data_IF_740305981409
#
_entry.id   IF_740305981409
#
_cell.length_a   1.000
_cell.length_b   1.000
_cell.length_c   1.000
_cell.angle_alpha   90.00
_cell.angle_beta   90.00
_cell.angle_gamma   90.00
#
_symmetry.space_group_name_H-M   'P 1'
#
loop_
_entity.id
_entity.type
_entity.pdbx_description
1 polymer ?
#
# COMPACT_ATOMS: atom_id res chain seq x y z
N UNK A 1 -33.18 -16.15 -13.70
CA UNK A 1 -32.00 -17.48 -13.01
C UNK A 1 -31.71 -18.19 -14.58
N UNK A 2 -32.02 -17.88 -15.44
CA UNK A 2 -31.53 -19.44 -16.76
C UNK A 2 -30.50 -18.71 -17.79
N UNK A 3 -29.98 -17.79 -17.58
CA UNK A 3 -29.08 -16.85 -19.02
C UNK A 3 -27.35 -16.89 -17.81
N UNK A 4 -27.62 -16.81 -16.53
CA UNK A 4 -26.58 -16.53 -15.91
C UNK A 4 -25.24 -17.46 -15.61
N UNK A 5 -25.47 -18.84 -16.23
CA UNK A 5 -24.26 -19.74 -15.91
C UNK A 5 -23.59 -19.86 -17.16
N UNK A 6 -23.39 -19.16 -18.40
CA UNK A 6 -22.56 -19.14 -19.51
C UNK A 6 -21.85 -18.17 -19.13
N UNK A 7 -22.15 -16.71 -18.57
CA UNK A 7 -21.28 -15.33 -18.56
C UNK A 7 -20.17 -15.87 -17.06
N UNK A 8 -20.84 -16.15 -16.42
CA UNK A 8 -20.12 -16.01 -14.62
C UNK A 8 -20.06 -17.58 -14.09
N UNK A 9 -18.80 -17.29 -12.92
CA UNK A 9 -18.32 -18.68 -12.55
C UNK A 9 -18.19 -18.54 -10.92
N UNK A 10 -18.23 -19.26 -10.55
CA UNK A 10 -18.15 -19.52 -8.79
C UNK A 10 -16.13 -19.91 -8.85
N UNK A 11 -15.66 -18.74 -7.61
CA UNK A 11 -14.56 -19.14 -7.28
C UNK A 11 -14.15 -19.62 -6.04
N UNK A 12 -13.53 -19.88 -5.03
CA UNK A 12 -13.16 -19.58 -3.78
C UNK A 12 -12.32 -18.51 -3.77
N UNK A 13 -12.06 -17.52 -2.88
CA UNK A 13 -10.92 -16.55 -2.32
C UNK A 13 -10.90 -16.67 -0.50
N UNK A 14 -9.54 -17.22 -0.08
CA UNK A 14 -9.77 -17.17 1.78
C UNK A 14 -11.11 -18.00 1.48
N UNK A 15 -12.00 -18.05 2.57
CA UNK A 15 -12.74 -19.40 2.91
C UNK A 15 -14.31 -18.42 1.86
N UNK A 16 -14.20 -17.51 1.00
CA UNK A 16 -15.74 -17.17 0.58
C UNK A 16 -15.70 -17.05 -0.82
N UNK A 17 -17.08 -17.63 -1.14
CA UNK A 17 -17.59 -18.20 -2.42
C UNK A 17 -17.59 -16.57 -3.35
N UNK A 18 -17.25 -16.32 -4.37
CA UNK A 18 -17.90 -15.62 -5.61
C UNK A 18 -17.61 -16.39 -6.89
N UNK A 19 -19.17 -14.99 -7.12
CA UNK A 19 -19.57 -15.25 -8.59
C UNK A 19 -18.52 -13.82 -9.17
N UNK A 20 -17.68 -14.62 -10.47
CA UNK A 20 -17.25 -13.58 -11.75
C UNK A 20 -17.48 -13.83 -12.90
N UNK A 21 -17.16 -12.92 -13.42
CA UNK A 21 -16.76 -12.88 -15.03
C UNK A 21 -16.50 -14.11 -15.78
N UNK A 22 -16.59 -14.91 -16.61
CA UNK A 22 -15.71 -16.16 -16.72
C UNK A 22 -14.12 -15.60 -17.19
N UNK A 23 -14.49 -14.80 -18.57
CA UNK A 23 -13.27 -14.08 -19.08
C UNK A 23 -12.55 -13.12 -18.23
N UNK A 24 -12.52 -12.90 -17.05
CA UNK A 24 -11.67 -12.08 -15.84
C UNK A 24 -10.92 -13.34 -15.20
N UNK A 25 -10.71 -14.83 -15.46
CA UNK A 25 -10.18 -15.76 -15.26
C UNK A 25 -9.41 -16.04 -16.38
N UNK A 26 -9.90 -16.28 -17.60
CA UNK A 26 -8.89 -16.64 -18.82
C UNK A 26 -8.06 -15.43 -19.30
N UNK A 27 -8.84 -14.24 -19.48
CA UNK A 27 -8.17 -13.03 -20.10
C UNK A 27 -6.99 -12.68 -19.41
N UNK A 28 -6.04 -12.16 -20.11
CA UNK A 28 -4.56 -11.22 -19.80
C UNK A 28 -5.15 -9.97 -19.11
N UNK A 29 -5.62 -9.29 -19.80
CA UNK A 29 -6.52 -7.75 -18.95
C UNK A 29 -7.83 -8.18 -18.54
N UNK A 30 -7.92 -8.45 -17.05
CA UNK A 30 -9.64 -8.84 -17.29
C UNK A 30 -10.84 -7.82 -17.70
N UNK A 31 -11.87 -7.91 -17.90
CA UNK A 31 -12.98 -7.08 -18.70
C UNK A 31 -13.17 -6.21 -17.35
N UNK A 32 -13.50 -4.75 -18.18
CA UNK A 32 -14.45 -4.14 -17.48
C UNK A 32 -16.27 -4.58 -17.06
N UNK A 33 -16.68 -4.59 -17.83
CA UNK A 33 -17.69 -5.32 -18.59
C UNK A 33 -17.89 -6.77 -18.81
N UNK A 34 -18.73 -7.50 -18.51
CA UNK A 34 -19.94 -6.72 -17.40
C UNK A 34 -19.52 -6.34 -16.29
N UNK A 35 -18.55 -6.79 -15.33
CA UNK A 35 -18.60 -6.23 -14.61
C UNK A 35 -16.61 -6.81 -14.19
N UNK A 36 -16.28 -5.83 -13.36
CA UNK A 36 -14.49 -5.99 -13.17
C UNK A 36 -14.28 -6.75 -12.02
N UNK A 37 -13.59 -7.97 -12.34
CA UNK A 37 -12.68 -8.86 -11.40
C UNK A 37 -11.16 -8.94 -11.75
N UNK A 38 -10.75 -8.81 -11.07
CA UNK A 38 -9.34 -8.97 -10.72
C UNK A 38 -8.60 -10.35 -10.35
N UNK A 39 -8.39 -11.25 -10.80
CA UNK A 39 -7.57 -12.81 -9.98
C UNK A 39 -6.57 -12.76 -9.50
N UNK A 40 -5.73 -11.60 -10.15
CA UNK A 40 -4.42 -11.20 -9.58
C UNK A 40 -4.16 -10.08 -8.05
N UNK A 41 -5.32 -9.32 -8.39
CA UNK A 41 -5.17 -8.88 -6.85
C UNK A 41 -5.73 -9.60 -5.73
N UNK A 42 -5.49 -10.87 -5.56
CA UNK A 42 -5.78 -11.66 -4.46
C UNK A 42 -5.09 -11.85 -3.39
N UNK A 43 -3.50 -11.64 -3.17
CA UNK A 43 -2.60 -11.39 -2.75
C UNK A 43 -2.76 -9.87 -1.99
N UNK A 44 -3.28 -8.81 -2.54
CA UNK A 44 -3.55 -7.87 -2.03
C UNK A 44 -4.55 -7.49 -1.48
N UNK A 45 -5.74 -8.47 -1.52
CA UNK A 45 -6.83 -8.60 -1.10
C UNK A 45 -6.85 -9.74 0.53
N UNK A 46 -5.74 -10.49 0.34
CA UNK A 46 -5.35 -10.90 1.76
C UNK A 46 -4.75 -10.24 2.57
N UNK A 47 -3.80 -9.22 2.05
CA UNK A 47 -3.66 -7.97 3.25
C UNK A 47 -4.37 -7.27 3.37
N UNK A 48 -5.20 -6.91 3.03
CA UNK A 48 -6.60 -6.13 3.38
C UNK A 48 -6.94 -7.02 4.34
N UNK A 49 -7.37 -8.13 4.56
CA UNK A 49 -7.94 -8.89 5.43
C UNK A 49 -7.24 -9.09 6.97
N UNK A 50 -5.82 -9.63 6.58
CA UNK A 50 -4.72 -9.23 7.33
C UNK A 50 -4.95 -8.08 8.44
N UNK A 51 -4.81 -6.89 7.13
CA UNK A 51 -4.82 -5.77 8.34
C UNK A 51 -6.17 -5.40 8.96
N UNK A 52 -6.97 -6.04 8.59
CA UNK A 52 -8.62 -5.11 8.86
C UNK A 52 -8.54 -6.29 10.13
N UNK A 53 -8.16 -7.74 10.21
CA UNK A 53 -8.06 -8.20 11.39
C UNK A 53 -7.38 -7.72 12.55
N UNK A 54 -5.87 -7.35 12.13
CA UNK A 54 -5.46 -6.71 12.82
C UNK A 54 -5.89 -5.66 13.92
N UNK A 55 -6.45 -4.59 12.97
CA UNK A 55 -7.20 -3.25 13.34
C UNK A 55 -8.04 -3.52 14.65
N UNK A 56 -9.37 -4.67 13.68
CA UNK A 56 -10.36 -4.97 14.93
C UNK A 56 -10.08 -5.76 15.78
N UNK A 57 -8.68 -6.50 16.37
CA UNK A 57 -8.09 -6.92 17.51
C UNK A 57 -8.17 -6.14 18.27
N UNK A 58 -7.65 -5.31 18.36
CA UNK A 58 -7.18 -3.91 19.11
C UNK A 58 -8.13 -2.96 19.42
N UNK A 59 -9.37 -2.84 18.36
CA UNK A 59 -10.42 -1.56 18.17
C UNK A 59 -11.90 -1.88 19.05
N UNK A 60 -11.96 -1.07 20.00
CA UNK A 60 -12.94 -0.91 21.60
C UNK A 60 -14.29 -0.06 20.41
N UNK A 61 -14.50 0.68 19.68
CA UNK A 61 -15.32 1.16 18.68
C UNK A 61 -16.18 0.48 17.86
N UNK A 62 -16.97 0.86 17.55
CA UNK A 62 -18.57 0.12 16.91
C UNK A 62 -17.73 -0.46 15.35
N UNK A 63 -17.94 -1.25 14.89
CA UNK A 63 -17.09 -2.36 13.62
C UNK A 63 -17.89 -2.17 12.69
N UNK A 64 -17.55 -1.11 11.92
CA UNK A 64 -18.82 -0.72 10.58
C UNK A 64 -17.85 -0.55 9.52
N UNK A 65 -17.73 -1.32 8.45
CA UNK A 65 -17.27 -1.89 7.37
C UNK A 65 -18.01 -0.69 6.21
N UNK A 66 -17.24 0.02 5.72
CA UNK A 66 -18.20 1.15 4.36
C UNK A 66 -16.84 0.79 3.11
N UNK A 67 -17.19 0.08 2.00
CA UNK A 67 -16.48 -0.16 0.80
C UNK A 67 -17.28 0.35 -0.18
N UNK A 68 -16.49 1.99 -0.64
CA UNK A 68 -16.75 2.38 -2.01
C UNK A 68 -16.72 2.30 -3.37
N UNK A 69 -16.05 0.79 -3.81
CA UNK A 69 -15.97 0.46 -5.12
C UNK A 69 -15.39 -0.60 -5.24
N UNK A 70 -16.63 -1.16 -4.94
CA UNK A 70 -16.32 -2.91 -4.45
C UNK A 70 -16.21 -3.83 -5.87
N UNK A 71 -16.42 -3.34 -6.58
CA UNK A 71 -16.60 -4.52 -7.66
C UNK A 71 -17.62 -5.58 -8.14
N UNK A 72 -17.01 -6.90 -8.09
CA UNK A 72 -18.01 -7.82 -7.85
C UNK A 72 -18.00 -8.25 -6.06
N UNK A 73 -17.50 -7.67 -5.30
CA UNK A 73 -17.16 -7.72 -3.85
C UNK A 73 -16.65 -8.18 -2.86
N UNK A 74 -15.58 -8.96 -4.08
CA UNK A 74 -14.44 -9.94 -3.61
C UNK A 74 -13.71 -9.14 -2.31
N UNK A 75 -13.80 -7.82 -2.02
CA UNK A 75 -13.15 -7.40 -0.61
C UNK A 75 -14.01 -7.49 0.32
N UNK A 76 -15.26 -6.34 0.22
CA UNK A 76 -16.42 -6.46 1.24
C UNK A 76 -16.71 -7.96 1.99
N UNK A 77 -17.14 -8.51 0.96
CA UNK A 77 -17.64 -9.98 1.04
C UNK A 77 -16.88 -11.12 1.78
N UNK A 78 -15.37 -10.83 1.85
CA UNK A 78 -14.22 -11.65 2.39
C UNK A 78 -14.52 -10.63 3.91
N UNK A 79 -14.25 -9.50 4.07
CA UNK A 79 -14.41 -8.63 5.10
C UNK A 79 -15.75 -9.52 5.87
N UNK A 80 -16.75 -9.58 5.59
CA UNK A 80 -18.09 -10.00 6.21
C UNK A 80 -18.40 -11.60 6.42
N UNK A 81 -17.43 -12.64 5.82
CA UNK A 81 -17.17 -13.80 5.77
C UNK A 81 -16.11 -13.78 7.25
N UNK A 82 -15.10 -13.30 7.13
CA UNK A 82 -13.66 -14.13 7.38
C UNK A 82 -13.15 -13.53 8.72
N UNK A 83 -14.51 -11.93 9.12
CA UNK A 83 -13.76 -10.89 10.03
C UNK A 83 -15.44 -10.82 10.70
N UNK A 84 -15.23 -10.64 12.12
CA UNK A 84 -16.66 -10.16 12.91
C UNK A 84 -16.68 -8.49 12.69
N UNK A 85 -17.81 -8.17 11.79
CA UNK A 85 -18.33 -6.60 11.76
C UNK A 85 -20.16 -6.84 11.98
N UNK A 86 -19.84 -5.31 12.83
CA UNK A 86 -21.56 -5.68 12.90
C UNK A 86 -22.59 -4.74 12.07
N UNK A 87 -21.72 -3.83 11.08
CA UNK A 87 -22.25 -3.46 9.94
C UNK A 87 -21.56 -3.53 8.74
N UNK A 88 -21.90 -4.09 7.86
CA UNK A 88 -21.56 -4.01 6.43
C UNK A 88 -21.99 -3.36 5.26
N UNK A 89 -21.44 -2.18 4.71
CA UNK A 89 -22.39 -1.64 3.43
C UNK A 89 -21.02 -1.67 2.22
N UNK A 90 -21.89 -2.38 1.31
CA UNK A 90 -21.00 -2.54 0.31
C UNK A 90 -21.74 -1.70 -1.03
N UNK A 91 -20.74 -0.97 -1.81
CA UNK A 91 -21.49 0.18 -2.66
C UNK A 91 -20.58 -0.43 -4.00
N UNK A 92 -21.06 0.00 -5.15
CA UNK A 92 -20.60 0.20 -6.57
C UNK A 92 -21.70 0.68 -7.78
N UNK A 93 -20.77 1.91 -8.24
CA UNK A 93 -21.68 2.67 -9.50
C UNK A 93 -22.05 1.59 -10.52
N UNK A 94 -21.63 0.47 -10.58
CA UNK A 94 -21.83 -1.11 -11.86
C UNK A 94 -23.02 -1.63 -11.21
N UNK A 95 -24.37 -1.77 -11.86
CA UNK A 95 -25.95 -3.12 -11.51
C UNK A 95 -25.03 -4.15 -11.46
N UNK A 96 -24.47 -4.16 -12.59
CA UNK A 96 -24.27 -5.88 -12.69
C UNK A 96 -23.14 -6.48 -11.99
N UNK A 97 -22.54 -5.61 -11.40
CA UNK A 97 -21.74 -5.91 -10.13
C UNK A 97 -21.89 -5.97 -8.81
N UNK A 98 -22.56 -5.07 -8.42
CA UNK A 98 -23.32 -5.15 -7.43
C UNK A 98 -24.62 -6.50 -7.35
N UNK A 99 -25.18 -6.71 -8.10
CA UNK A 99 -26.13 -7.77 -8.32
C UNK A 99 -25.01 -9.05 -7.98
N UNK A 100 -24.07 -9.43 -8.66
CA UNK A 100 -22.77 -10.66 -8.47
C UNK A 100 -22.62 -10.47 -6.91
N UNK A 101 -22.33 -9.25 -6.48
CA UNK A 101 -22.27 -8.88 -4.90
C UNK A 101 -22.97 -9.86 -4.57
N UNK A 102 -24.83 -9.16 -4.20
CA UNK A 102 -25.69 -10.09 -3.41
C UNK A 102 -25.91 -11.41 -4.15
N UNK A 103 -25.57 -11.90 -5.28
CA UNK A 103 -25.83 -13.27 -5.44
C UNK A 103 -24.69 -14.23 -4.75
N UNK A 104 -23.55 -13.11 -4.95
CA UNK A 104 -21.91 -14.31 -3.93
C UNK A 104 -22.14 -13.97 -2.51
N UNK A 105 -23.02 -13.31 -1.82
CA UNK A 105 -23.74 -12.97 -0.13
C UNK A 105 -24.47 -14.23 0.17
N UNK A 106 -25.69 -14.62 -0.83
CA UNK A 106 -26.47 -15.59 -0.58
C UNK A 106 -25.49 -16.91 -0.79
N UNK A 107 -24.75 -17.08 -1.40
CA UNK A 107 -23.75 -18.12 -1.74
C UNK A 107 -22.96 -18.34 -0.29
N UNK A 108 -22.43 -16.96 0.30
CA UNK A 108 -21.83 -17.78 1.91
C UNK A 108 -22.91 -17.29 2.88
N UNK A 109 -24.04 -17.74 2.55
CA UNK A 109 -25.13 -16.97 4.31
C UNK A 109 -24.81 -15.84 4.62
N UNK A 110 -24.53 -14.67 3.65
CA UNK A 110 -24.86 -13.15 4.44
C UNK A 110 -25.73 -12.53 4.15
N UNK A 111 -26.59 -12.25 5.10
CA UNK A 111 -27.57 -11.84 5.06
C UNK A 111 -27.83 -10.32 5.59
N UNK A 112 -26.70 -9.99 6.79
CA UNK A 112 -26.44 -8.23 7.04
C UNK A 112 -25.74 -7.49 6.27
N UNK A 113 -26.25 -7.66 4.92
CA UNK A 113 -25.07 -6.45 4.09
C UNK A 113 -25.92 -5.48 3.50
N UNK A 114 -25.64 -4.06 3.44
CA UNK A 114 -26.48 -3.22 2.68
C UNK A 114 -25.80 -2.53 1.46
N UNK A 115 -26.21 -2.79 0.23
CA UNK A 115 -25.80 -2.90 -1.01
C UNK A 115 -26.40 -1.47 -1.30
N UNK A 116 -25.81 -0.61 -1.74
CA UNK A 116 -26.01 0.97 -2.98
C UNK A 116 -25.12 1.00 -3.99
N UNK A 117 -26.14 1.25 -4.75
CA UNK A 117 -25.55 2.07 -6.54
C UNK A 117 -25.42 3.32 -6.10
N UNK A 118 -24.00 3.86 -5.54
CA UNK A 118 -23.91 5.07 -6.11
C UNK A 118 -22.68 5.40 -6.32
N UNK A 119 -22.74 7.01 -7.09
CA UNK A 119 -20.82 7.49 -7.05
C UNK A 119 -20.58 7.25 -5.68
N UNK A 120 -18.80 6.55 -5.44
CA UNK A 120 -18.11 6.41 -4.42
C UNK A 120 -18.21 7.80 -3.47
N UNK A 121 -18.52 9.37 -4.00
CA UNK A 121 -18.03 10.31 -2.41
C UNK A 121 -19.91 10.43 -2.42
N UNK A 122 -20.65 9.97 -3.54
CA UNK A 122 -21.95 10.45 -2.95
C UNK A 122 -22.40 9.30 -1.44
N UNK A 123 -21.76 8.01 -1.49
CA UNK A 123 -22.16 6.76 -0.53
C UNK A 123 -21.24 7.51 0.55
N UNK A 124 -20.38 7.78 0.47
CA UNK A 124 -18.70 8.39 1.53
C UNK A 124 -19.41 9.47 2.06
N UNK A 125 -20.28 10.55 1.32
CA UNK A 125 -20.66 11.54 2.35
C UNK A 125 -21.94 11.19 3.14
N UNK A 126 -22.49 10.46 2.58
CA UNK A 126 -23.88 10.31 3.48
C UNK A 126 -23.54 9.79 4.99
N UNK A 127 -22.01 9.03 5.21
CA UNK A 127 -21.63 8.23 6.03
C UNK A 127 -20.35 9.78 6.99
N UNK A 128 -20.05 10.66 6.46
CA UNK A 128 -19.70 11.74 6.88
C UNK A 128 -19.93 12.37 9.12
N UNK A 129 -21.44 12.22 9.07
CA UNK A 129 -22.21 12.53 9.98
C UNK A 129 -21.82 11.60 11.34
N UNK A 130 -21.22 11.96 12.84
CA UNK A 130 -20.70 11.54 13.33
C UNK A 130 -21.89 9.79 14.11
N UNK A 131 -21.95 8.93 13.99
CA UNK A 131 -22.43 8.03 14.42
C UNK A 131 -22.40 6.99 13.43
N UNK A 132 -22.14 7.54 12.20
CA UNK A 132 -22.72 6.58 10.79
C UNK A 132 -21.35 5.99 10.66
N UNK A 133 -19.75 7.33 10.50
CA UNK A 133 -18.91 6.63 10.04
C UNK A 133 -18.36 5.32 9.97
N UNK A 134 -17.52 4.92 9.10
CA UNK A 134 -16.87 3.47 8.95
C UNK A 134 -15.70 3.23 9.90
N UNK A 135 -15.78 2.14 10.57
CA UNK A 135 -14.27 1.78 11.74
C UNK A 135 -13.35 1.41 10.51
N UNK A 136 -13.80 0.67 9.25
CA UNK A 136 -12.90 0.49 8.42
C UNK A 136 -13.63 1.16 6.94
N UNK A 137 -12.73 1.97 6.54
CA UNK A 137 -13.41 2.84 5.09
C UNK A 137 -12.53 2.10 3.78
N UNK A 138 -12.76 1.83 2.93
CA UNK A 138 -12.01 1.50 1.86
C UNK A 138 -12.53 2.19 0.41
N UNK A 139 -11.22 2.04 -0.16
CA UNK A 139 -11.10 3.09 -1.81
C UNK A 139 -10.23 2.41 -2.89
N UNK A 140 -10.94 1.88 -3.89
CA UNK A 140 -10.18 0.63 -4.39
C UNK A 140 -10.70 1.28 -5.79
N UNK A 141 -10.75 2.26 -6.67
CA UNK A 141 -10.52 2.81 -7.88
C UNK A 141 -9.34 2.44 -9.11
N UNK A 142 -10.29 2.58 -10.53
CA UNK A 142 -8.92 2.83 -11.05
C UNK A 142 -8.51 3.59 -11.11
N UNK A 143 -7.05 3.36 -11.30
CA UNK A 143 -6.04 4.91 -11.42
C UNK A 143 -5.92 5.24 -10.06
N UNK A 144 -6.17 6.62 -9.92
CA UNK A 144 -5.73 7.13 -8.56
C UNK A 144 -7.37 7.61 -7.36
N UNK A 145 -6.97 7.21 -6.27
CA UNK A 145 -7.35 7.07 -5.20
C UNK A 145 -7.63 8.95 -4.82
N UNK A 146 -6.46 9.70 -5.42
CA UNK A 146 -6.90 11.13 -4.63
C UNK A 146 -8.07 12.16 -4.42
N UNK A 147 -9.17 11.70 -5.76
CA UNK A 147 -10.20 12.21 -5.90
C UNK A 147 -11.37 11.96 -4.34
N UNK A 148 -10.91 10.77 -3.86
CA UNK A 148 -11.59 10.34 -2.81
C UNK A 148 -11.36 10.97 -1.26
N UNK A 149 -10.05 11.32 -1.40
CA UNK A 149 -9.25 11.56 0.26
C UNK A 149 -10.21 12.21 0.99
N UNK A 150 -11.06 13.54 0.79
CA UNK A 150 -11.63 14.59 1.08
C UNK A 150 -12.66 13.53 1.45
N UNK A 151 -13.75 12.77 0.92
CA UNK A 151 -15.08 11.79 1.39
C UNK A 151 -14.67 10.97 1.99
N UNK A 152 -13.42 10.04 1.72
CA UNK A 152 -12.55 8.91 2.45
C UNK A 152 -12.86 9.77 4.19
N UNK A 153 -11.76 10.28 4.23
CA UNK A 153 -11.39 10.78 5.37
C UNK A 153 -12.57 11.36 6.33
N UNK A 154 -13.59 12.16 5.59
CA UNK A 154 -14.65 12.31 6.56
C UNK A 154 -15.72 11.20 7.02
N UNK A 155 -15.70 9.99 6.34
CA UNK A 155 -16.95 8.90 6.49
C UNK A 155 -15.81 8.10 7.40
N UNK A 156 -14.57 8.22 8.13
CA UNK A 156 -13.90 7.36 9.02
C UNK A 156 -14.29 7.78 10.09
N UNK A 157 -14.21 7.21 10.77
CA UNK A 157 -14.25 7.67 12.33
C UNK A 157 -13.21 8.45 13.44
N UNK A 158 -13.44 8.76 13.77
CA UNK A 158 -11.92 9.02 14.81
C UNK A 158 -11.08 7.44 15.60
N UNK A 159 -10.09 7.11 15.17
CA UNK A 159 -9.18 5.87 15.58
C UNK A 159 -9.93 5.05 14.35
N UNK A 160 -10.60 5.44 13.51
CA UNK A 160 -10.58 4.06 12.23
C UNK A 160 -9.82 3.92 11.35
N UNK A 161 -9.74 3.22 10.58
CA UNK A 161 -8.95 2.80 9.30
C UNK A 161 -9.44 3.13 7.90
N UNK A 162 -8.65 4.64 7.35
CA UNK A 162 -8.85 5.20 5.65
C UNK A 162 -7.62 3.80 5.16
N UNK A 163 -8.04 2.41 3.99
CA UNK A 163 -7.84 2.02 3.26
C UNK A 163 -7.74 2.55 1.87
N UNK A 164 -6.38 2.86 0.90
CA UNK A 164 -6.91 3.27 -0.40
C UNK A 164 -5.44 2.49 -1.28
N UNK A 165 -6.17 2.80 -2.20
CA UNK A 165 -5.34 1.56 -3.40
C UNK A 165 -5.30 3.15 -4.63
N UNK A 166 -3.46 2.56 -5.14
CA UNK A 166 -3.60 3.55 -6.72
C UNK A 166 -2.82 2.22 -7.65
N UNK A 167 -3.23 2.21 -9.04
CA UNK A 167 -2.86 1.67 -10.11
C UNK A 167 -2.53 2.50 -10.92
N UNK A 168 -2.11 3.64 -10.69
CA UNK A 168 -1.66 4.75 -11.98
C UNK A 168 -0.04 4.58 -11.72
N UNK A 169 0.40 3.37 -11.44
CA UNK A 169 1.70 3.21 -11.15
C UNK A 169 3.01 4.20 -12.22
N UNK A 170 2.14 4.09 -13.70
CA UNK A 170 3.16 5.29 -14.47
C UNK A 170 3.13 6.75 -14.26
N UNK A 171 2.00 6.95 -13.41
CA UNK A 171 2.24 8.69 -13.22
C UNK A 171 3.21 8.40 -11.79
N UNK A 172 2.74 7.85 -10.82
CA UNK A 172 3.66 7.64 -9.79
C UNK A 172 4.85 7.35 -9.71
N UNK A 173 5.50 6.69 -11.14
CA UNK A 173 6.75 5.98 -10.63
C UNK A 173 7.78 7.78 -12.38
N UNK A 174 6.77 8.42 -12.33
CA UNK A 174 7.54 9.74 -12.90
C UNK A 174 7.49 9.00 -14.52
N UNK A 175 6.87 8.46 -15.72
CA UNK A 175 6.77 8.76 -16.34
C UNK A 175 5.81 10.12 -16.56
N UNK A 176 5.04 10.16 -16.08
CA UNK A 176 3.92 11.30 -16.60
C UNK A 176 3.73 12.30 -15.56
N UNK A 177 5.00 12.78 -15.32
CA UNK A 177 5.19 13.90 -14.01
C UNK A 177 4.23 15.28 -14.02
N UNK A 178 3.70 15.51 -15.13
CA UNK A 178 2.75 16.68 -14.87
C UNK A 178 0.98 16.11 -14.06
N UNK A 179 1.24 14.55 -14.76
CA UNK A 179 0.20 13.92 -14.09
C UNK A 179 -0.09 13.61 -12.70
N UNK A 180 1.40 13.22 -12.17
CA UNK A 180 1.62 13.31 -10.66
C UNK A 180 1.24 14.48 -10.47
N UNK A 181 1.86 15.64 -10.59
CA UNK A 181 1.80 16.44 -9.63
C UNK A 181 0.20 17.26 -10.06
N UNK A 182 -0.30 17.28 -10.63
CA UNK A 182 -1.91 17.42 -10.65
C UNK A 182 -3.24 16.90 -10.17
N UNK A 183 -2.63 15.43 -9.53
CA UNK A 183 -3.50 14.25 -9.25
C UNK A 183 -3.11 14.45 -7.75
N UNK A 184 -1.72 14.22 -7.44
CA UNK A 184 -0.75 13.82 -5.81
C UNK A 184 -0.15 15.09 -5.14
N UNK A 185 -0.19 16.48 -6.26
CA UNK A 185 0.67 18.03 -5.19
C UNK A 185 1.79 17.59 -5.58
N UNK A 186 2.53 16.35 -5.03
CA UNK A 186 4.20 15.90 -5.42
C UNK A 186 4.73 15.48 -6.86
N UNK A 187 5.81 16.18 -7.24
CA UNK A 187 6.52 15.69 -8.20
C UNK A 187 7.08 14.37 -7.79
N UNK A 188 7.17 13.14 -8.58
CA UNK A 188 8.17 11.92 -8.78
C UNK A 188 9.78 12.56 -9.63
N UNK A 189 10.48 11.39 -9.05
CA UNK A 189 11.86 11.43 -9.87
C UNK A 189 11.85 10.03 -10.76
N UNK A 190 12.02 9.68 -11.81
CA UNK A 190 12.48 7.90 -11.79
C UNK A 190 13.73 7.81 -11.36
N UNK A 191 13.66 6.82 -10.39
CA UNK A 191 14.99 6.11 -9.37
C UNK A 191 14.77 4.62 -9.50
N UNK A 192 15.33 3.76 -8.50
CA UNK A 192 15.22 2.58 -8.03
C UNK A 192 14.56 2.25 -7.67
N UNK A 193 14.21 2.98 -6.48
CA UNK A 193 13.42 2.84 -5.08
C UNK A 193 11.59 3.66 -5.21
N UNK A 194 11.53 3.90 -6.95
CA UNK A 194 10.15 4.14 -7.48
C UNK A 194 9.06 3.76 -6.66
N UNK A 195 8.49 2.58 -6.18
CA UNK A 195 8.07 2.23 -5.91
C UNK A 195 7.16 2.79 -4.41
N UNK A 196 8.92 2.71 -3.08
CA UNK A 196 8.66 3.45 -2.09
C UNK A 196 8.27 5.39 -2.39
N UNK A 197 8.85 5.91 -2.78
CA UNK A 197 8.58 7.08 -3.71
C UNK A 197 7.07 7.01 -4.04
N UNK A 198 6.45 6.15 -4.89
CA UNK A 198 4.93 6.58 -5.33
C UNK A 198 4.22 6.17 -3.54
N UNK A 199 4.40 5.64 -3.27
CA UNK A 199 3.63 5.44 -1.90
C UNK A 199 3.43 6.70 -1.28
N UNK A 200 4.86 7.15 -1.43
CA UNK A 200 5.20 8.49 -0.11
C UNK A 200 4.45 9.69 -0.90
N UNK A 201 4.29 9.47 -2.36
CA UNK A 201 3.36 10.63 -2.89
C UNK A 201 1.98 10.49 -2.36
N UNK A 202 1.50 9.44 -2.34
CA UNK A 202 0.07 9.04 -2.24
C UNK A 202 -0.18 9.27 -0.95
N UNK A 203 0.45 8.72 0.25
CA UNK A 203 0.51 9.37 1.76
C UNK A 203 0.67 10.98 1.73
N UNK A 204 1.48 11.43 0.98
CA UNK A 204 1.78 12.80 1.15
C UNK A 204 0.67 13.79 0.35
N UNK A 205 -0.15 13.21 -0.20
CA UNK A 205 -1.57 14.25 -0.67
C UNK A 205 -2.35 13.69 0.41
N UNK A 206 -2.80 12.35 0.68
CA UNK A 206 -3.83 12.02 1.83
C UNK A 206 -3.41 12.63 2.84
N UNK A 207 -2.03 12.97 3.69
CA UNK A 207 -1.72 14.02 4.59
C UNK A 207 -1.91 15.49 4.33
N UNK A 208 -2.05 16.33 3.17
CA UNK A 208 -2.06 17.31 2.59
C UNK A 208 -3.52 17.64 2.51
N UNK A 209 -4.79 16.39 2.06
CA UNK A 209 -5.83 17.07 2.70
C UNK A 209 -6.72 16.47 3.74
N UNK A 210 -5.99 15.64 4.67
CA UNK A 210 -6.40 15.58 5.76
C UNK A 210 -5.72 16.90 6.84
N UNK A 211 -5.00 17.10 6.23
CA UNK A 211 -4.11 18.97 7.09
C UNK A 211 -5.65 20.10 7.13
N UNK A 212 -5.94 20.07 5.96
CA UNK A 212 -6.97 20.77 5.55
C UNK A 212 -8.36 20.89 6.22
N UNK A 213 -8.58 19.45 6.78
CA UNK A 213 -9.66 19.08 7.51
C UNK A 213 -9.19 19.46 9.07
N UNK A 214 -8.21 19.65 9.42
CA UNK A 214 -7.99 19.40 11.00
C UNK A 214 -7.39 18.20 11.67
N UNK A 215 -7.17 17.34 10.79
CA UNK A 215 -7.59 15.84 11.16
C UNK A 215 -5.88 14.85 10.66
N UNK A 216 -5.45 14.08 11.29
CA UNK A 216 -3.97 13.40 11.54
C UNK A 216 -4.29 11.93 10.87
N UNK A 217 -4.10 12.07 9.79
CA UNK A 217 -3.59 10.88 9.54
C UNK A 217 -2.42 9.98 9.64
N UNK A 218 -2.19 8.19 10.09
CA UNK A 218 -0.88 7.70 10.57
C UNK A 218 -0.95 7.15 9.76
N UNK A 219 0.16 6.29 9.08
CA UNK A 219 0.36 5.19 8.04
C UNK A 219 0.58 4.05 8.87
N UNK A 220 -0.51 2.79 9.18
CA UNK A 220 -0.27 1.92 9.78
C UNK A 220 0.61 0.47 8.86
N UNK A 221 -0.03 0.82 7.94
CA UNK A 221 1.04 -0.22 7.06
C UNK A 221 0.71 -0.04 5.26
N UNK A 222 1.65 -0.31 4.71
CA UNK A 222 1.59 -0.02 3.02
C UNK A 222 2.06 -1.42 2.54
N UNK A 223 1.67 -1.87 1.37
CA UNK A 223 2.16 -2.86 0.27
C UNK A 223 2.37 -2.16 -1.00
N UNK A 224 2.90 -3.34 -1.65
CA UNK A 224 3.04 -3.17 -3.02
C UNK A 224 2.79 -4.90 -4.08
N UNK A 225 1.96 -4.82 -4.46
CA UNK A 225 1.91 -5.94 -5.71
C UNK A 225 1.79 -5.85 -6.25
N UNK A 226 2.55 -6.24 -7.87
CA UNK A 226 2.63 -6.22 -8.89
C UNK A 226 2.10 -4.99 -9.46
N UNK A 227 0.70 -4.47 -9.66
CA UNK A 227 0.12 -3.00 -10.05
C UNK A 227 -0.56 -2.05 -9.45
N UNK A 228 -0.32 -2.43 -7.80
CA UNK A 228 -0.85 -2.04 -6.62
C UNK A 228 -0.38 -1.12 -5.57
N UNK A 229 -0.68 -0.01 -5.83
CA UNK A 229 0.04 0.19 -3.71
C UNK A 229 -1.25 0.83 -3.24
N UNK A 230 -1.06 0.22 -2.41
CA UNK A 230 -1.69 -0.03 -1.09
C UNK A 230 -1.27 0.82 0.28
N UNK A 231 -2.34 1.95 0.78
CA UNK A 231 -1.96 2.44 1.93
C UNK A 231 -2.94 1.56 2.83
N UNK A 232 -2.38 1.43 4.14
CA UNK A 232 -3.98 1.70 5.45
C UNK A 232 -3.75 2.83 6.62
N UNK A 233 -3.92 3.53 6.71
CA UNK A 233 -4.55 4.89 7.55
C UNK A 233 -5.12 4.96 8.68
N UNK A 234 -4.20 5.06 9.72
CA UNK A 234 -5.10 5.91 10.74
C UNK A 234 -6.23 7.06 10.97
N UNK A 235 -7.00 7.41 10.95
CA UNK A 235 -7.66 8.66 10.76
C UNK A 235 -7.91 8.86 12.72
N UNK A 236 -6.90 10.26 12.76
CA UNK A 236 -8.07 11.36 14.20
C UNK A 236 -8.44 12.39 13.81
N UNK A 237 -9.18 12.42 14.93
CA UNK A 237 -10.41 13.57 14.53
C UNK A 237 -9.58 14.70 15.34
N UNK A 238 -8.14 15.14 15.20
CA UNK A 238 -7.68 16.48 15.99
C UNK A 238 -6.37 16.58 14.89
N UNK A 239 -6.10 17.55 15.28
CA UNK A 239 -5.05 18.88 14.53
C UNK A 239 -3.78 17.43 14.90
N UNK A 240 -3.36 17.54 12.84
CA UNK A 240 -1.52 17.36 13.21
C UNK A 240 -0.56 18.19 13.78
N UNK A 241 0.05 18.17 14.36
CA UNK A 241 1.44 19.01 14.75
C UNK A 241 2.61 18.48 14.48
N UNK A 242 3.12 17.46 13.29
CA UNK A 242 4.19 17.12 12.95
C UNK A 242 4.60 17.41 11.77
N UNK A 243 5.84 17.75 11.40
CA UNK A 243 6.06 18.21 10.14
C UNK A 243 6.48 16.91 9.17
N UNK A 244 5.51 16.35 8.86
CA UNK A 244 5.85 14.94 7.53
C UNK A 244 5.81 14.46 6.36
N UNK A 245 5.57 16.05 6.02
CA UNK A 245 5.94 16.55 4.25
C UNK A 245 7.38 17.14 4.48
N UNK A 246 7.78 16.43 2.99
CA UNK A 246 9.09 17.20 2.66
C UNK A 246 9.32 16.21 1.48
N UNK A 247 10.74 16.07 1.10
CA UNK A 247 11.25 15.63 -0.28
C UNK A 247 12.32 14.57 0.31
N UNK A 248 12.44 13.37 -0.93
CA UNK A 248 13.86 12.49 -1.29
C UNK A 248 14.62 13.26 -2.05
N UNK A 249 15.52 13.66 -1.54
CA UNK A 249 16.64 14.56 -2.26
C UNK A 249 17.94 13.47 -3.08
N UNK A 250 17.55 13.50 -4.12
CA UNK A 250 18.50 12.40 -4.97
C UNK A 250 19.81 13.01 -5.94
N UNK A 251 21.06 12.49 -5.65
CA UNK A 251 21.92 13.03 -6.39
C UNK A 251 22.45 12.02 -7.81
N UNK A 252 22.01 12.08 -8.89
CA UNK A 252 22.00 11.62 -9.83
C UNK A 252 23.60 11.11 -10.67
N UNK A 253 24.15 12.14 -9.97
CA UNK A 253 25.91 11.55 -10.55
C UNK A 253 26.26 10.47 -9.26
N UNK A 254 26.12 10.85 -8.12
CA UNK A 254 26.86 9.90 -7.24
C UNK A 254 26.00 8.54 -6.60
N UNK A 255 24.59 9.26 -6.54
CA UNK A 255 23.59 8.27 -6.20
C UNK A 255 23.17 8.40 -4.75
N UNK A 256 23.90 9.42 -4.46
CA UNK A 256 23.57 9.78 -2.33
C UNK A 256 21.89 10.24 -2.59
N UNK A 257 21.17 9.70 -1.54
CA UNK A 257 19.98 9.91 -1.45
C UNK A 257 19.90 10.10 0.19
N UNK A 258 18.73 11.23 0.21
CA UNK A 258 18.57 11.39 1.95
C UNK A 258 17.04 11.97 1.97
N UNK A 259 15.92 11.75 3.03
CA UNK A 259 14.87 12.44 2.73
C UNK A 259 15.12 13.92 4.22
N UNK A 260 14.50 14.88 3.24
CA UNK A 260 14.80 16.52 4.20
C UNK A 260 12.64 17.10 4.03
N UNK A 261 12.59 17.91 4.78
CA UNK A 261 12.03 18.65 5.05
C UNK A 261 11.68 20.08 3.71
N UNK A 262 12.77 20.51 3.67
CA UNK A 262 13.21 22.07 2.30
C UNK A 262 13.87 20.86 1.12
N UNK A 263 13.66 21.44 0.29
CA UNK A 263 14.99 20.72 -1.16
C UNK A 263 16.39 21.71 -1.07
N UNK A 264 16.48 20.88 -1.35
CA UNK A 264 18.46 21.48 -1.61
C UNK A 264 18.88 20.93 -3.02
N UNK A 265 19.67 22.19 -3.26
CA UNK A 265 19.68 21.60 -5.02
C UNK A 265 21.41 21.37 -4.98
N UNK A 266 22.23 21.28 -4.00
CA UNK A 266 23.32 20.30 -4.23
C UNK A 266 23.54 19.36 -3.60
N UNK A 267 24.57 18.67 -3.89
CA UNK A 267 24.41 16.91 -3.01
C UNK A 267 25.51 17.37 -1.96
N UNK A 268 25.83 16.66 -0.75
CA UNK A 268 26.15 16.86 0.71
C UNK A 268 27.72 16.18 0.09
N UNK A 269 27.26 14.90 -0.83
CA UNK A 269 28.75 14.35 -0.82
C UNK A 269 30.00 14.97 -2.33
N UNK A 270 29.29 15.45 -3.19
CA UNK A 270 29.91 15.81 -4.92
C UNK A 270 29.86 16.85 -5.18
N UNK A 271 28.78 17.61 -4.45
CA UNK A 271 28.32 18.97 -4.57
C UNK A 271 27.58 19.16 -6.11
N UNK A 272 27.26 18.16 -7.01
CA UNK A 272 26.64 18.17 -8.11
C UNK A 272 24.91 18.39 -7.59
N UNK A 273 23.96 18.52 -9.02
CA UNK A 273 22.93 18.96 -8.81
C UNK A 273 21.46 17.62 -7.92
N UNK A 274 20.81 17.90 -7.20
CA UNK A 274 20.46 17.09 -6.63
C UNK A 274 18.64 17.10 -7.21
N UNK A 275 18.04 15.70 -7.90
CA UNK A 275 17.08 16.02 -8.20
C UNK A 275 16.04 15.73 -6.81
N UNK A 276 15.05 16.64 -6.70
CA UNK A 276 13.97 16.58 -5.88
C UNK A 276 12.66 15.59 -6.20
N UNK A 277 12.55 14.56 -5.30
CA UNK A 277 11.18 13.87 -5.53
C UNK A 277 9.92 14.82 -4.31
N UNK A 278 8.85 15.40 -4.54
CA UNK A 278 7.64 15.84 -4.07
C UNK A 278 7.12 16.68 -3.95
N UNK A 279 6.47 17.46 -3.08
CA UNK A 279 6.41 17.31 -1.32
C UNK A 279 6.08 15.75 -1.42
N UNK A 280 6.19 14.84 -0.54
CA UNK A 280 5.85 13.75 0.00
C UNK A 280 5.92 13.44 1.29
N UNK A 281 5.45 12.10 1.73
CA UNK A 281 5.36 11.97 3.26
C UNK A 281 6.72 11.33 3.55
N UNK A 282 7.38 11.82 4.45
CA UNK A 282 8.47 11.57 5.15
C UNK A 282 9.02 11.00 6.17
N UNK A 283 7.58 10.68 6.71
CA UNK A 283 7.55 10.02 8.19
C UNK A 283 7.74 8.30 7.74
N UNK A 284 6.90 7.63 9.09
CA UNK A 284 7.12 6.23 8.72
C UNK A 284 6.05 5.75 8.11
N UNK A 285 5.78 4.67 7.43
CA UNK A 285 4.91 3.95 6.55
C UNK A 285 4.77 2.78 7.12
N UNK A 286 5.48 2.26 7.98
CA UNK A 286 4.25 0.72 8.87
C UNK A 286 4.90 0.96 10.58
N UNK A 287 3.78 0.80 11.21
CA UNK A 287 3.76 1.25 12.39
C UNK A 287 4.02 -0.69 12.82
N UNK A 288 5.51 -0.60 14.21
CA UNK A 288 5.90 -1.82 14.07
C UNK A 288 4.71 -2.66 14.97
N UNK A 289 3.93 -2.25 16.16
CA UNK A 289 3.28 -2.74 16.47
C UNK A 289 1.99 -3.38 15.96
N UNK A 290 1.56 -2.60 15.00
CA UNK A 290 0.58 -3.14 14.29
C UNK A 290 1.05 -4.50 13.51
N UNK A 291 2.23 -3.91 12.45
CA UNK A 291 2.62 -5.42 11.84
C UNK A 291 3.09 -6.40 12.33
N UNK A 292 3.15 -6.44 13.45
CA UNK A 292 3.28 -7.56 14.75
C UNK A 292 1.62 -8.13 14.96
N UNK A 293 1.34 -7.23 14.96
CA UNK A 293 -0.76 -8.21 15.19
C UNK A 293 -0.84 -8.45 13.97
N UNK A 294 -0.29 -7.88 12.70
CA UNK A 294 -0.43 -8.45 11.50
C UNK A 294 -0.04 -9.75 11.07
N UNK A 295 0.96 -10.06 11.76
CA UNK A 295 1.56 -11.42 11.59
C UNK A 295 0.81 -12.38 12.64
N UNK A 296 0.65 -12.16 14.02
CA UNK A 296 0.04 -12.84 14.51
C UNK A 296 -1.59 -12.96 14.17
N UNK A 297 -1.94 -12.50 13.72
CA UNK A 297 -3.66 -12.80 13.03
C UNK A 297 -3.44 -13.40 11.24
N UNK A 298 -2.49 -13.38 11.05
CA UNK A 298 -2.41 -13.57 9.52
C UNK A 298 -2.62 -15.40 9.77
N UNK A 299 -1.88 -16.08 11.17
CA UNK A 299 -1.87 -17.59 11.27
C UNK A 299 -3.42 -18.36 11.14
N UNK A 300 -3.94 -17.15 11.52
CA UNK A 300 -5.71 -17.35 11.86
C UNK A 300 -6.53 -17.42 10.84
N UNK A 301 -6.03 -16.85 9.79
CA UNK A 301 -6.75 -16.73 8.43
C UNK A 301 -6.38 -17.65 7.24
N UNK A 302 -7.32 -17.99 6.14
CA UNK A 302 -7.31 -18.43 4.60
C UNK A 302 -6.34 -17.68 4.05
N UNK A 303 -4.99 -17.67 4.22
CA UNK A 303 -4.24 -16.40 3.47
C UNK A 303 -3.11 -17.06 2.38
N UNK A 304 -2.77 -16.30 1.21
CA UNK A 304 -1.17 -16.98 0.99
C UNK A 304 0.12 -16.78 1.70
N UNK A 305 0.54 -17.46 1.87
CA UNK A 305 2.10 -17.92 2.62
C UNK A 305 3.02 -16.85 2.30
N UNK A 306 2.80 -16.00 1.09
CA UNK A 306 3.71 -15.03 0.68
C UNK A 306 3.84 -14.10 1.40
N UNK A 307 2.25 -13.63 2.17
CA UNK A 307 1.42 -12.05 2.70
C UNK A 307 3.23 -12.33 3.81
N UNK A 308 2.55 -13.48 4.70
CA UNK A 308 3.60 -13.71 6.08
C UNK A 308 4.97 -13.51 6.00
N UNK A 309 5.37 -13.56 4.97
CA UNK A 309 7.05 -13.49 4.57
C UNK A 309 6.91 -12.11 4.26
N UNK A 310 6.30 -11.66 3.97
CA UNK A 310 6.00 -10.08 3.22
C UNK A 310 5.98 -9.20 4.28
N UNK A 311 4.98 -9.30 5.23
CA UNK A 311 4.28 -8.80 6.65
C UNK A 311 6.20 -8.68 7.03
N UNK A 312 6.75 -9.71 7.52
CA UNK A 312 7.90 -9.89 7.98
C UNK A 312 9.27 -8.96 7.70
N UNK A 313 9.22 -9.03 6.34
CA UNK A 313 9.86 -7.48 5.82
C UNK A 313 9.73 -6.62 6.10
N UNK A 314 8.69 -6.07 6.06
CA UNK A 314 7.90 -4.57 6.55
C UNK A 314 8.19 -4.49 8.21
N UNK A 315 7.71 -5.67 8.71
CA UNK A 315 8.62 -5.46 10.49
C UNK A 315 10.27 -4.86 10.61
N UNK A 316 11.01 -5.60 9.83
CA UNK A 316 12.27 -5.54 9.65
C UNK A 316 12.34 -3.77 9.57
N UNK A 317 11.50 -3.15 8.56
CA UNK A 317 12.09 -2.24 7.41
C UNK A 317 11.21 -0.73 7.62
N UNK A 318 10.36 -1.38 9.10
CA UNK A 318 9.35 -0.21 10.13
C UNK A 318 10.65 0.99 10.06
N UNK A 319 11.07 0.89 10.64
CA UNK A 319 12.45 2.05 11.22
C UNK A 319 13.27 2.23 10.40
N UNK A 320 13.29 1.99 9.04
CA UNK A 320 14.52 2.50 8.04
C UNK A 320 14.04 3.52 7.27
N UNK A 321 15.13 3.75 6.63
CA UNK A 321 14.89 5.30 5.85
C UNK A 321 14.31 5.29 4.91
N UNK A 322 13.55 6.45 4.25
CA UNK A 322 12.39 6.92 3.51
C UNK A 322 12.38 6.08 2.11
N UNK A 323 13.67 5.43 1.37
CA UNK A 323 14.28 4.53 0.74
C UNK A 323 15.08 3.50 0.57
N UNK A 324 15.33 2.85 -0.19
CA UNK A 324 15.48 1.76 -0.23
C UNK A 324 16.99 1.69 -1.61
N UNK A 325 17.98 0.69 -1.53
CA UNK A 325 19.13 0.69 -2.70
C UNK A 325 18.99 -0.45 -2.84
N UNK A 326 19.46 -0.78 -4.41
CA UNK A 326 19.50 -2.48 -4.78
C UNK A 326 20.39 -2.79 -4.81
N UNK A 327 21.27 -4.18 -4.89
CA UNK A 327 22.38 -4.61 -5.41
C UNK A 327 22.45 -4.27 -6.99
N UNK A 328 21.71 -4.14 -7.76
CA UNK A 328 21.89 -3.86 -9.29
C UNK A 328 22.48 -2.52 -9.45
N UNK A 329 21.63 -1.60 -8.94
CA UNK A 329 22.37 -0.57 -8.74
C UNK A 329 23.68 -0.09 -8.53
N UNK A 330 24.26 -0.82 -7.21
CA UNK A 330 25.05 -0.53 -6.86
C UNK A 330 26.34 -1.00 -7.84
N UNK A 331 26.24 -2.51 -7.91
CA UNK A 331 27.02 -3.57 -8.62
C UNK A 331 27.51 -2.86 -10.08
N UNK A 332 25.90 -2.13 -10.54
CA UNK A 332 26.31 -1.63 -11.89
C UNK A 332 27.29 0.12 -11.62
N UNK A 333 27.58 0.39 -10.33
CA UNK A 333 28.05 1.78 -10.41
C UNK A 333 29.57 1.30 -10.17
N UNK A 334 30.03 0.38 -9.28
CA UNK A 334 31.40 -0.70 -9.30
C UNK A 334 31.86 -1.01 -10.75
N UNK A 335 31.08 -1.91 -11.27
CA UNK A 335 31.34 -2.54 -12.31
C UNK A 335 31.77 -3.60 -11.54
N UNK A 336 30.69 -4.56 -10.90
CA UNK A 336 30.91 -6.25 -10.17
C UNK A 336 29.72 -6.45 -10.66
N UNK A 337 29.92 -7.78 -10.28
CA UNK A 337 28.97 -8.57 -9.82
C UNK A 337 28.35 -8.80 -8.83
N UNK A 338 26.73 -8.52 -8.67
CA UNK A 338 26.00 -8.54 -7.19
C UNK A 338 26.37 -9.27 -6.52
N UNK A 339 27.00 -9.45 -4.72
CA UNK A 339 26.87 -10.57 -4.18
C UNK A 339 25.66 -10.76 -3.39
N UNK A 340 25.52 -11.49 -2.66
CA UNK A 340 24.34 -12.21 -2.13
C UNK A 340 23.72 -10.82 -1.06
N UNK A 341 22.36 -10.63 -0.96
CA UNK A 341 21.63 -9.97 -0.10
C UNK A 341 22.16 -10.07 1.12
N UNK A 342 21.84 -11.25 1.55
CA UNK A 342 22.47 -11.60 3.02
C UNK A 342 23.39 -10.76 3.49
N UNK A 343 24.54 -10.97 2.84
CA UNK A 343 26.46 -10.60 2.90
C UNK A 343 26.07 -9.45 2.81
N UNK A 344 24.93 -8.58 2.19
CA UNK A 344 25.79 -7.15 2.19
C UNK A 344 24.94 -6.75 3.33
N UNK A 345 23.37 -6.99 4.17
CA UNK A 345 22.99 -6.80 5.12
C UNK A 345 24.04 -7.01 6.60
N UNK A 346 24.60 -8.25 6.16
CA UNK A 346 25.30 -8.98 7.65
C UNK A 346 26.76 -7.29 7.93
N UNK A 347 27.18 -7.62 6.54
CA UNK A 347 28.62 -6.53 6.61
C UNK A 347 28.41 -5.18 6.71
N UNK A 348 26.98 -4.50 6.22
CA UNK A 348 26.48 -3.44 7.08
C UNK A 348 26.06 -3.30 8.31
N UNK A 349 25.87 -4.01 8.92
CA UNK A 349 25.72 -4.66 10.46
C UNK A 349 26.46 -4.69 11.38
N UNK A 350 28.01 -5.35 10.62
CA UNK A 350 28.95 -5.89 11.35
C UNK A 350 29.67 -3.95 11.35
N UNK A 351 29.50 -3.59 10.59
CA UNK A 351 30.22 -1.99 10.43
C UNK A 351 29.32 -1.18 11.24
N UNK A 352 28.17 -1.31 11.69
CA UNK A 352 28.03 -0.59 12.79
C UNK A 352 26.51 0.17 11.96
N UNK A 353 26.21 -0.27 10.98
CA UNK A 353 24.85 0.47 10.38
C UNK A 353 23.90 -0.06 10.12
N UNK A 354 22.52 0.48 10.08
CA UNK A 354 21.14 -0.18 10.61
C UNK A 354 20.64 -0.92 8.84
N UNK A 355 19.95 -1.77 9.24
CA UNK A 355 19.89 -2.48 7.64
C UNK A 355 19.26 -3.41 7.65
N UNK A 356 18.47 -3.50 6.88
CA UNK A 356 17.16 -4.28 6.49
C UNK A 356 16.88 -4.79 5.17
N UNK A 357 16.45 -6.28 4.58
CA UNK A 357 15.59 -6.27 2.87
C UNK A 357 14.25 -4.84 3.37
N UNK A 358 13.79 -5.23 2.17
CA UNK A 358 12.88 -3.91 1.89
C UNK A 358 11.74 -4.93 0.98
N UNK A 359 10.14 -4.94 1.72
CA UNK A 359 9.05 -5.45 0.90
C UNK A 359 8.71 -4.77 -0.73
N UNK A 360 9.50 -3.56 -1.03
CA UNK A 360 9.45 -3.26 -2.04
C UNK A 360 9.81 -3.40 -3.45
N UNK A 361 11.21 -4.06 -3.17
CA UNK A 361 12.16 -4.86 -3.92
C UNK A 361 12.48 -6.02 -3.62
N UNK A 362 12.85 -7.27 -4.59
CA UNK A 362 13.31 -8.76 -4.31
C UNK A 362 14.73 -8.14 -4.10
N UNK A 363 15.29 -7.56 -4.80
CA UNK A 363 17.24 -6.83 -4.52
C UNK A 363 17.75 -6.03 -3.51
N UNK A 364 16.32 -5.23 -2.81
CA UNK A 364 16.48 -4.26 -2.36
C UNK A 364 16.74 -3.82 -1.13
N UNK A 365 17.82 -3.14 -0.36
CA UNK A 365 17.84 -3.01 1.28
C UNK A 365 17.60 -1.70 1.94
N UNK A 366 17.05 -1.41 2.71
CA UNK A 366 17.93 -0.69 3.70
C UNK A 366 18.86 -0.10 3.94
N UNK A 367 19.23 1.37 4.86
CA UNK A 367 20.07 1.57 5.86
C UNK A 367 20.59 2.60 5.49
N UNK A 368 21.06 3.28 7.03
CA UNK A 368 21.53 4.77 7.52
C UNK A 368 23.09 5.34 6.64
N UNK A 369 23.85 4.04 5.96
CA UNK A 369 24.65 4.14 5.24
C UNK A 369 24.59 4.80 4.22
N UNK A 370 25.79 6.13 3.88
CA UNK A 370 25.86 6.60 2.75
C UNK A 370 26.25 5.95 1.25
N UNK A 371 25.89 6.35 0.25
CA UNK A 371 26.67 5.72 -0.85
C UNK A 371 28.13 5.18 -1.06
N UNK A 372 29.23 6.12 -0.20
CA UNK A 372 30.63 6.07 -0.31
C UNK A 372 30.23 4.58 0.79
N UNK A 373 29.60 4.81 2.08
CA UNK A 373 30.51 3.63 2.74
C UNK A 373 29.58 2.48 2.38
N UNK A 374 28.02 2.53 1.92
CA UNK A 374 27.85 1.29 1.25
C UNK A 374 28.46 0.45 -0.33
N UNK A 375 29.55 1.52 -0.84
CA UNK A 375 30.32 1.39 -2.20
C UNK A 375 31.40 -0.04 -1.41
N UNK A 376 32.32 0.82 -0.67
CA UNK A 376 33.15 0.06 0.69
C UNK A 376 32.61 -1.32 0.94
N UNK A 377 31.60 -1.18 1.26
CA UNK A 377 31.00 -2.37 2.31
C UNK A 377 30.60 -3.89 1.48
N UNK A 378 30.07 -2.79 -0.10
CA UNK A 378 29.89 -4.29 -1.05
C UNK A 378 31.10 -4.59 -1.67
N UNK A 379 32.14 -3.71 -1.86
CA UNK A 379 33.90 -4.63 -2.37
C UNK A 379 33.95 -5.38 -1.36
N UNK A 380 34.12 -5.42 0.28
CA UNK A 380 34.28 -6.03 1.32
C UNK A 380 33.77 -7.60 0.85
N UNK A 381 32.27 -7.42 0.19
CA UNK A 381 31.20 -8.50 0.38
C UNK A 381 31.40 -9.06 -1.12
N UNK A 382 32.27 -8.39 -1.89
CA UNK A 382 32.79 -9.51 -3.04
C UNK A 382 33.83 -10.02 -2.91
N UNK A 383 34.46 -9.83 -1.91
CA UNK A 383 36.11 -10.75 -1.56
C UNK A 383 35.48 -12.20 -1.55
N UNK A 384 35.95 -14.02 -1.93
CA UNK A 384 35.75 -15.08 -1.30
C UNK A 384 36.07 -14.97 -0.09
N UNK A 385 35.36 -15.05 1.03
CA UNK A 385 36.29 -16.11 2.24
C UNK A 385 37.60 -17.16 2.03
N UNK A 386 38.45 -16.43 2.19
CA UNK A 386 38.98 -17.39 2.61
C UNK A 386 39.16 -18.19 3.90
N UNK A 387 38.08 -19.32 3.95
CA UNK A 387 37.88 -20.20 4.89
C UNK A 387 39.90 -19.84 5.34
N UNK A 388 40.49 -19.38 6.48
CA UNK A 388 41.50 -20.03 7.33
C UNK A 388 41.06 -21.15 7.92
N UNK A 389 41.72 -21.93 7.98
CA UNK A 389 41.33 -23.61 8.44
C UNK A 389 41.89 -23.33 10.07
#
# INVERSE_FOLDING_TARGET
>A
MKNTNELFQEIVEGDTKLLVPKKSLTEKVPPIKPAFFNPKAKTNRDFSIIAYAAFLKKFEGPKIFLESLSGVGARGLRVANELKIEKMKINDLNPTALELAKDSSMLNNLNDIEFSEKEACVFLNEHSRKGNRGSIVDIDPFGSPAAFFDCGIRATMHGGILSTAATDLQVLNGLFQGACKRKYGGVPVRVEYGNEMAIRLILGSLRSVAARLGVTMIPMFVETEMHYYRTYTKILNRIDQEENLGYILHCKNCGHRKTAIEQQQECDLCKSKNSSAGPLWIGKIFDKEFVKTMIEESSNLKIQKSCEKTIHKCLEEAEMPGYYFTLDEIAKKIKTSPPKLEKVILNLKENGFTSSITSFNPTGFKTNANINEIIKIFNLSSEPHTNTV
#
